data_IF_058876243433
#
_entry.id   IF_058876243433
#
_cell.length_a   1.000
_cell.length_b   1.000
_cell.length_c   1.000
_cell.angle_alpha   90.00
_cell.angle_beta   90.00
_cell.angle_gamma   90.00
#
_symmetry.space_group_name_H-M   'P 1'
#
loop_
_entity.id
_entity.type
_entity.pdbx_description
1 polymer ?
#
# COMPACT_ATOMS: atom_id res chain seq x y z
N UNK A 1 -31.42 -1.07 -43.72
CA UNK A 1 -31.72 0.22 -42.52
C UNK A 1 -31.40 -0.50 -41.13
N UNK A 2 -30.81 -0.72 -40.58
CA UNK A 2 -31.13 -0.61 -39.01
C UNK A 2 -30.07 0.16 -38.28
N UNK A 3 -30.83 1.60 -37.95
CA UNK A 3 -29.53 2.48 -37.09
C UNK A 3 -29.94 2.40 -35.73
N UNK A 4 -28.88 1.80 -34.82
CA UNK A 4 -29.00 2.66 -33.14
C UNK A 4 -27.58 3.17 -33.43
N UNK A 5 -27.89 4.50 -32.50
CA UNK A 5 -26.61 5.37 -32.20
C UNK A 5 -25.54 4.57 -31.32
N UNK A 6 -24.19 4.22 -31.84
CA UNK A 6 -23.64 4.34 -30.62
C UNK A 6 -23.58 5.01 -29.10
N UNK A 7 -23.91 4.68 -28.44
CA UNK A 7 -23.82 5.32 -27.13
C UNK A 7 -21.92 5.19 -26.66
N UNK A 8 -21.44 6.29 -26.95
CA UNK A 8 -20.29 6.69 -26.60
C UNK A 8 -20.22 6.92 -24.92
N UNK A 9 -20.13 5.96 -23.99
CA UNK A 9 -19.57 5.91 -22.81
C UNK A 9 -18.46 7.27 -22.24
N UNK A 10 -18.88 8.33 -22.84
CA UNK A 10 -18.23 9.57 -22.40
C UNK A 10 -17.75 9.39 -20.63
N UNK A 11 -16.77 8.67 -20.21
CA UNK A 11 -16.55 9.08 -18.71
C UNK A 11 -15.95 10.60 -18.67
N UNK A 12 -16.95 11.35 -18.17
CA UNK A 12 -16.68 12.78 -17.95
C UNK A 12 -15.87 12.66 -16.57
N UNK A 13 -14.69 12.57 -15.98
CA UNK A 13 -14.51 12.61 -15.09
C UNK A 13 -14.08 13.70 -15.22
N UNK A 14 -14.90 14.45 -13.50
CA UNK A 14 -14.69 15.97 -12.81
C UNK A 14 -13.34 16.16 -12.96
N UNK A 15 -12.58 16.72 -13.05
CA UNK A 15 -10.95 17.16 -12.68
C UNK A 15 -11.05 17.86 -11.32
N UNK A 16 -11.90 18.19 -10.69
CA UNK A 16 -11.91 18.88 -9.00
C UNK A 16 -12.08 17.79 -7.91
N UNK A 17 -11.54 16.33 -8.33
CA UNK A 17 -11.44 15.82 -6.89
C UNK A 17 -9.95 14.65 -6.93
N UNK A 18 -8.78 15.48 -7.10
CA UNK A 18 -7.80 14.84 -6.71
C UNK A 18 -7.18 14.93 -5.21
N UNK A 19 -8.16 15.00 -4.61
CA UNK A 19 -8.02 14.71 -2.83
C UNK A 19 -8.57 13.71 -2.11
N UNK A 20 -7.83 12.69 -2.61
CA UNK A 20 -7.96 11.09 -2.02
C UNK A 20 -9.33 11.09 -1.37
N UNK A 21 -9.98 10.41 -1.91
CA UNK A 21 -11.50 10.18 -0.98
C UNK A 21 -10.90 8.83 -0.37
N UNK A 22 -10.69 8.11 0.60
CA UNK A 22 -10.45 7.01 1.28
C UNK A 22 -11.89 6.47 1.61
N UNK A 23 -12.08 5.50 1.61
CA UNK A 23 -13.19 4.64 1.53
C UNK A 23 -13.10 3.49 2.42
N UNK A 24 -13.08 3.54 4.00
CA UNK A 24 -13.18 2.23 4.45
C UNK A 24 -14.31 1.67 5.08
N UNK A 25 -14.06 0.08 4.37
CA UNK A 25 -14.92 -0.72 4.55
C UNK A 25 -14.85 -1.03 6.39
N UNK A 26 -15.54 -1.21 7.04
CA UNK A 26 -15.74 -1.50 8.49
C UNK A 26 -15.39 -3.26 8.68
N UNK A 27 -14.14 -3.58 9.05
CA UNK A 27 -14.31 -4.95 9.35
C UNK A 27 -14.52 -4.96 11.33
N UNK A 28 -15.67 -5.56 11.46
CA UNK A 28 -15.86 -5.74 12.98
C UNK A 28 -15.31 -7.23 13.80
N UNK A 29 -13.91 -7.19 14.48
CA UNK A 29 -13.94 -8.15 14.98
C UNK A 29 -13.44 -7.87 16.46
N UNK A 30 -14.54 -8.21 17.07
CA UNK A 30 -14.88 -8.26 18.65
C UNK A 30 -14.00 -9.21 19.15
N UNK A 31 -12.72 -8.63 20.07
CA UNK A 31 -11.55 -9.41 21.43
C UNK A 31 -10.78 -8.57 21.91
N UNK A 32 -11.23 -8.85 22.85
CA UNK A 32 -10.56 -7.83 24.16
C UNK A 32 -9.11 -8.22 24.40
N UNK A 33 -7.75 -7.19 24.04
CA UNK A 33 -6.56 -7.25 24.94
C UNK A 33 -6.58 -6.29 25.78
N UNK A 34 -6.18 -6.78 26.76
CA UNK A 34 -5.94 -5.74 27.99
C UNK A 34 -4.83 -4.51 28.13
N UNK A 35 -5.30 -3.24 28.46
CA UNK A 35 -4.04 -2.52 28.73
C UNK A 35 -2.87 -2.41 29.74
N UNK A 36 -1.43 -1.93 29.77
CA UNK A 36 -0.92 -1.59 30.84
C UNK A 36 0.04 -0.63 29.95
N UNK A 37 -0.31 0.54 30.19
CA UNK A 37 0.34 2.27 29.72
C UNK A 37 1.50 2.34 30.79
N UNK A 38 3.01 2.63 30.02
CA UNK A 38 3.82 3.54 30.90
C UNK A 38 4.63 4.25 29.52
N UNK A 39 4.09 5.60 29.77
CA UNK A 39 4.86 7.22 29.52
C UNK A 39 6.32 6.93 29.47
N UNK A 40 7.60 7.65 27.99
CA UNK A 40 7.99 9.05 28.32
C UNK A 40 9.23 8.63 27.66
N UNK A 41 8.90 10.77 27.43
CA UNK A 41 10.24 11.10 26.70
C UNK A 41 10.93 10.95 25.57
N UNK A 42 10.76 12.04 25.10
CA UNK A 42 11.80 12.56 24.53
C UNK A 42 12.75 12.48 22.47
N UNK A 43 12.25 13.36 21.79
CA UNK A 43 13.53 13.98 20.75
C UNK A 43 14.00 12.43 19.59
N UNK A 44 13.07 12.92 18.30
CA UNK A 44 13.99 13.89 17.33
C UNK A 44 13.06 14.11 16.06
N UNK A 45 13.18 14.92 15.42
CA UNK A 45 12.12 15.19 14.68
C UNK A 45 12.82 14.41 13.00
N UNK A 46 12.92 13.33 13.06
CA UNK A 46 13.09 12.11 11.44
C UNK A 46 12.01 11.40 11.10
N UNK A 47 11.28 12.08 9.77
CA UNK A 47 10.54 11.45 9.27
C UNK A 47 9.70 10.58 9.66
N UNK A 48 8.13 11.13 10.47
CA UNK A 48 7.16 10.97 10.72
C UNK A 48 6.02 10.31 9.63
N UNK A 49 6.60 8.75 8.72
CA UNK A 49 6.41 8.21 7.92
C UNK A 49 5.34 7.22 8.77
N UNK A 50 4.27 7.86 9.50
CA UNK A 50 3.11 7.63 10.80
C UNK A 50 3.23 5.74 10.93
N UNK A 51 3.68 4.92 11.64
CA UNK A 51 4.13 3.43 11.88
C UNK A 51 2.26 3.65 12.25
N UNK A 52 1.56 2.79 11.81
CA UNK A 52 -0.11 2.64 11.26
C UNK A 52 -0.15 2.73 12.81
N UNK A 53 -1.03 3.67 13.56
CA UNK A 53 -1.21 3.62 15.00
C UNK A 53 -1.56 2.32 15.82
N UNK A 54 -1.91 1.27 15.41
CA UNK A 54 -2.07 0.19 15.69
C UNK A 54 -1.00 -0.75 15.87
N UNK A 55 0.07 -0.40 15.51
CA UNK A 55 1.40 -1.02 15.74
C UNK A 55 1.59 -2.38 14.52
N UNK A 56 1.06 -2.18 12.98
CA UNK A 56 1.29 -2.46 12.09
C UNK A 56 2.06 -1.80 11.21
N UNK A 57 3.15 -3.21 11.30
CA UNK A 57 4.65 -2.86 9.86
C UNK A 57 3.57 -2.35 8.59
N UNK A 58 5.11 -1.64 8.22
CA UNK A 58 4.75 -1.50 6.62
C UNK A 58 5.49 -2.64 5.90
N UNK A 59 5.01 -3.26 4.97
CA UNK A 59 4.59 -4.37 4.39
C UNK A 59 5.06 -4.13 2.63
N UNK A 60 5.93 -4.19 2.39
CA UNK A 60 6.34 -4.15 0.89
C UNK A 60 6.44 -5.07 0.33
N UNK A 61 6.05 -4.93 -1.46
CA UNK A 61 5.79 -6.26 -2.13
C UNK A 61 7.02 -5.78 -3.05
N UNK A 62 8.38 -6.12 -3.00
CA UNK A 62 8.90 -6.01 -4.15
C UNK A 62 8.95 -6.68 -5.53
N UNK A 63 8.64 -6.25 -6.29
CA UNK A 63 8.06 -6.49 -8.00
C UNK A 63 9.01 -6.07 -8.88
N UNK A 64 9.32 -7.52 -9.65
CA UNK A 64 10.41 -7.65 -10.81
C UNK A 64 11.84 -6.98 -10.64
N UNK A 65 12.13 -7.25 -9.04
CA UNK A 65 13.30 -7.20 -8.40
C UNK A 65 14.64 -8.21 -9.17
N UNK A 66 14.91 -8.72 -10.27
CA UNK A 66 15.57 -9.53 -10.38
C UNK A 66 17.30 -10.09 -9.79
N UNK A 67 17.31 -8.99 -9.57
CA UNK A 67 19.16 -8.64 -9.06
C UNK A 67 18.77 -8.94 -6.96
N UNK A 68 19.25 -10.08 -7.03
CA UNK A 68 18.83 -10.34 -5.38
C UNK A 68 19.98 -9.74 -4.03
N UNK A 69 20.91 -9.11 -4.77
CA UNK A 69 21.59 -8.34 -4.00
C UNK A 69 20.75 -6.97 -4.02
N UNK A 70 20.00 -6.41 -5.46
CA UNK A 70 19.64 -4.80 -5.02
C UNK A 70 18.06 -5.87 -4.26
N UNK A 71 17.98 -6.57 -3.96
CA UNK A 71 16.70 -7.14 -3.43
C UNK A 71 16.89 -7.31 -1.58
N UNK A 72 18.23 -7.77 -1.36
CA UNK A 72 18.62 -8.01 -0.53
C UNK A 72 19.17 -6.73 0.37
N UNK A 73 19.36 -5.61 0.22
CA UNK A 73 19.97 -4.36 -0.11
C UNK A 73 18.50 -4.05 0.59
N UNK A 74 17.48 -3.32 -0.43
CA UNK A 74 16.07 -2.99 -0.23
C UNK A 74 15.55 -3.79 0.66
N UNK A 75 15.68 -5.06 0.96
CA UNK A 75 15.11 -5.83 2.19
C UNK A 75 15.46 -5.15 3.39
N UNK A 76 17.36 -4.74 3.73
CA UNK A 76 17.52 -4.50 4.71
C UNK A 76 17.45 -3.01 5.04
N UNK A 77 17.26 -2.32 3.59
CA UNK A 77 16.75 -0.46 4.51
C UNK A 77 15.43 -0.61 4.84
N UNK A 78 14.28 -1.10 3.82
CA UNK A 78 12.91 -1.56 4.46
C UNK A 78 13.07 -2.30 6.31
N UNK A 79 13.92 -2.50 6.20
CA UNK A 79 13.90 -3.19 7.91
C UNK A 79 14.42 -2.41 8.89
N UNK A 80 15.96 -1.72 8.32
CA UNK A 80 15.90 -1.08 9.54
C UNK A 80 15.12 0.47 9.35
N UNK A 81 13.83 0.57 8.29
CA UNK A 81 13.39 1.99 8.37
C UNK A 81 11.76 1.49 9.61
N UNK A 82 11.26 0.05 10.27
CA UNK A 82 10.57 -0.94 10.44
C UNK A 82 9.44 -1.35 9.46
N UNK A 83 9.93 -1.45 8.56
CA UNK A 83 8.83 -2.56 7.30
C UNK A 83 9.26 -3.67 7.38
N UNK A 84 8.70 -4.22 6.57
CA UNK A 84 9.15 -5.83 6.24
C UNK A 84 8.71 -5.99 4.75
N UNK A 85 9.35 -7.35 3.95
CA UNK A 85 8.85 -7.47 2.85
C UNK A 85 8.05 -9.11 2.29
N UNK A 86 7.18 -8.96 1.61
CA UNK A 86 6.35 -9.62 2.01
C UNK A 86 6.11 -10.26 0.29
N UNK A 87 5.84 -11.10 0.33
CA UNK A 87 5.40 -11.81 -1.49
C UNK A 87 3.87 -11.82 -2.14
N UNK A 88 3.23 -11.83 -0.33
CA UNK A 88 1.27 -11.70 -0.43
C UNK A 88 1.08 -10.20 -1.09
N UNK A 89 0.03 -10.43 -2.11
CA UNK A 89 -0.52 -8.93 -2.81
C UNK A 89 -1.78 -8.34 -1.35
N UNK A 90 -2.07 -9.44 -0.70
CA UNK A 90 -3.07 -9.25 0.06
C UNK A 90 -2.43 -8.46 1.38
N UNK A 91 -1.82 -8.76 2.13
CA UNK A 91 -0.68 -8.10 3.18
C UNK A 91 -0.11 -7.00 2.83
N UNK A 92 0.12 -6.57 1.23
CA UNK A 92 0.90 -5.43 0.70
C UNK A 92 0.08 -3.98 1.23
N UNK A 93 0.89 -2.88 1.55
CA UNK A 93 1.00 -1.92 1.70
C UNK A 93 1.27 -0.91 0.63
N UNK A 94 2.58 -1.42 0.21
CA UNK A 94 3.28 -0.87 -0.81
C UNK A 94 3.67 -1.60 -1.71
N UNK A 95 3.93 -1.45 -3.21
CA UNK A 95 4.87 -2.13 -4.06
C UNK A 95 5.40 -1.05 -4.63
N UNK A 96 6.91 -2.16 -4.55
CA UNK A 96 7.88 -1.03 -5.71
C UNK A 96 8.48 -1.92 -6.47
N UNK A 97 7.92 -1.15 -7.99
CA UNK A 97 8.31 -1.80 -9.45
C UNK A 97 8.21 -0.71 -10.07
N UNK A 98 9.13 -0.73 -11.07
CA UNK A 98 9.89 -0.76 -12.43
C UNK A 98 9.32 -0.34 -13.28
N UNK A 99 8.21 -1.13 -13.20
CA UNK A 99 7.27 -1.34 -14.83
C UNK A 99 5.93 -1.88 -14.07
N UNK A 100 4.84 -1.79 -14.62
CA UNK A 100 3.46 -2.08 -14.21
C UNK A 100 3.42 -3.62 -14.75
N UNK A 101 2.76 -3.85 -13.92
CA UNK A 101 3.28 -5.79 -14.42
C UNK A 101 1.53 -6.53 -13.85
N UNK A 102 0.95 -7.53 -15.10
CA UNK A 102 0.04 -7.88 -15.00
C UNK A 102 -0.16 -9.29 -14.08
N UNK A 103 0.74 -9.16 -12.68
CA UNK A 103 0.16 -10.55 -11.72
C UNK A 103 -0.76 -10.59 -11.31
N UNK A 104 -1.48 -11.71 -10.31
CA UNK A 104 -2.51 -11.78 -9.37
C UNK A 104 -1.96 -11.09 -8.45
N UNK A 105 -0.43 -11.08 -7.59
CA UNK A 105 -0.26 -10.37 -6.11
C UNK A 105 0.00 -9.15 -7.02
N UNK A 106 -0.27 -8.37 -7.95
CA UNK A 106 0.18 -6.68 -8.08
C UNK A 106 -1.42 -6.54 -8.18
N UNK A 107 -2.24 -6.94 -9.16
CA UNK A 107 -3.73 -6.66 -8.86
C UNK A 107 -4.36 -6.81 -7.29
N UNK A 108 -3.92 -7.90 -6.96
CA UNK A 108 -4.65 -8.23 -5.37
C UNK A 108 -4.11 -6.48 -4.73
N UNK A 109 -2.78 -6.43 -4.42
CA UNK A 109 -2.17 -5.44 -3.47
C UNK A 109 -2.85 -3.80 -4.06
N UNK A 110 -3.09 -3.41 -5.09
CA UNK A 110 -4.04 -2.44 -6.04
C UNK A 110 -5.36 -2.79 -5.20
N UNK A 111 -6.12 -3.39 -5.33
CA UNK A 111 -7.28 -3.71 -4.85
C UNK A 111 -7.60 -3.64 -3.21
N UNK A 112 -6.37 -4.30 -2.76
CA UNK A 112 -6.23 -3.83 -1.28
C UNK A 112 -5.96 -2.53 -0.63
N UNK A 113 -5.66 -1.64 -1.94
CA UNK A 113 -5.38 0.21 -1.71
C UNK A 113 -3.83 0.00 -1.43
N UNK A 114 -3.11 -0.79 -1.91
CA UNK A 114 -1.30 -0.42 -1.51
C UNK A 114 -0.96 0.62 -2.67
N UNK A 115 -0.30 1.13 -2.25
CA UNK A 115 0.57 2.45 -3.13
C UNK A 115 1.83 1.91 -3.70
N UNK A 116 1.84 2.21 -5.03
CA UNK A 116 2.66 2.04 -6.36
C UNK A 116 3.81 3.04 -5.93
N UNK A 117 5.09 2.48 -5.73
CA UNK A 117 6.40 3.57 -5.57
C UNK A 117 7.47 3.16 -6.80
N UNK A 118 8.03 4.35 -7.50
CA UNK A 118 8.84 3.40 -8.48
C UNK A 118 10.33 3.58 -7.91
N UNK A 119 11.02 2.99 -8.29
CA UNK A 119 13.02 2.85 -7.51
C UNK A 119 13.31 3.86 -8.08
#
# INVERSE_FOLDING_TARGET
KWSTPGVKRSWEASLSSLQSKRIRANHNNDSPREQKQSKDGSSNSLIHMETRPNGERYTILLMDIGDENKRAWLTEVIRKLGGDVTSDGNMSTHIVTGKVRRTLSFCTALCSGAWIVSP
#
